data_IF_236883581851
#
_entry.id   IF_236883581851
#
_cell.length_a   1.000
_cell.length_b   1.000
_cell.length_c   1.000
_cell.angle_alpha   90.00
_cell.angle_beta   90.00
_cell.angle_gamma   90.00
#
_symmetry.space_group_name_H-M   'P 1'
#
loop_
_entity.id
_entity.type
_entity.pdbx_description
1 polymer ?
#
# COMPACT_ATOMS: atom_id res chain seq x y z
N UNK A 1 18.58 17.83 -2.41
CA UNK A 1 17.13 17.73 -3.42
C UNK A 1 16.13 17.32 -2.52
N UNK A 2 15.47 17.66 -2.04
CA UNK A 2 14.17 16.86 -0.81
C UNK A 2 13.80 15.64 -1.37
N UNK A 3 13.53 14.54 -0.92
CA UNK A 3 13.83 13.07 -1.34
C UNK A 3 12.69 12.52 -0.46
N UNK A 4 11.82 11.37 -0.57
CA UNK A 4 11.36 10.55 -0.17
C UNK A 4 12.48 9.45 1.21
N UNK A 5 13.17 8.82 0.26
CA UNK A 5 13.94 8.09 0.79
C UNK A 5 15.23 8.81 1.12
N UNK A 6 15.21 8.32 2.46
CA UNK A 6 16.40 8.81 3.45
C UNK A 6 17.70 7.98 2.95
N UNK A 7 19.05 8.90 3.31
CA UNK A 7 20.04 8.04 2.38
C UNK A 7 20.56 6.78 2.85
N UNK A 8 20.57 6.34 4.48
CA UNK A 8 20.46 5.62 5.31
C UNK A 8 19.28 4.24 5.31
N UNK A 9 19.88 3.30 4.63
CA UNK A 9 19.08 2.02 4.69
C UNK A 9 18.45 1.94 6.61
N UNK A 10 17.05 1.93 6.41
CA UNK A 10 16.64 1.50 7.81
C UNK A 10 17.24 0.00 8.38
N UNK A 11 16.64 -0.30 9.92
CA UNK A 11 17.26 -1.35 10.24
C UNK A 11 16.31 -2.51 10.13
N UNK A 12 16.48 -3.59 9.10
CA UNK A 12 15.60 -4.59 9.25
C UNK A 12 15.19 -5.43 10.14
N UNK A 13 14.15 -5.75 9.38
CA UNK A 13 13.19 -6.41 11.24
C UNK A 13 14.21 -7.59 11.28
N UNK A 14 13.55 -8.34 12.73
CA UNK A 14 14.44 -9.28 13.23
C UNK A 14 13.84 -10.58 12.60
N UNK A 15 14.53 -11.62 12.20
CA UNK A 15 14.04 -12.90 11.81
C UNK A 15 14.02 -13.67 12.76
N UNK A 16 12.58 -15.20 12.55
CA UNK A 16 12.05 -14.82 11.49
C UNK A 16 10.99 -14.33 11.15
N UNK A 17 10.73 -13.78 9.56
CA UNK A 17 9.68 -12.37 9.55
C UNK A 17 8.42 -13.62 9.62
N UNK A 18 7.43 -13.12 10.80
CA UNK A 18 5.83 -13.94 10.48
C UNK A 18 4.72 -12.70 10.56
N UNK A 19 3.80 -13.16 10.18
CA UNK A 19 2.43 -12.54 10.48
C UNK A 19 2.47 -11.52 12.16
N UNK A 20 2.57 -12.91 12.90
CA UNK A 20 2.62 -12.45 14.61
C UNK A 20 3.82 -10.88 14.58
N UNK A 21 5.01 -11.36 14.56
CA UNK A 21 5.99 -10.22 14.45
C UNK A 21 6.04 -9.27 13.75
N UNK A 22 5.41 -8.89 12.41
CA UNK A 22 4.98 -8.12 11.52
C UNK A 22 3.88 -7.34 12.21
N UNK A 23 3.06 -7.91 13.08
CA UNK A 23 2.08 -7.31 13.72
C UNK A 23 2.26 -6.89 15.10
N UNK A 24 3.26 -7.35 15.48
CA UNK A 24 3.71 -6.65 16.90
C UNK A 24 4.76 -5.42 16.28
N UNK A 25 5.41 -5.37 15.37
CA UNK A 25 5.69 -4.40 14.63
C UNK A 25 5.28 -3.12 14.34
N UNK A 26 4.35 -3.30 14.19
CA UNK A 26 3.14 -2.24 13.88
C UNK A 26 2.22 -1.57 15.05
N UNK A 27 2.17 -2.48 15.42
CA UNK A 27 1.52 -2.14 16.80
C UNK A 27 2.40 -1.34 17.61
N UNK A 28 3.54 -1.42 18.08
CA UNK A 28 4.91 -1.06 18.11
C UNK A 28 4.97 0.41 17.82
N UNK A 29 4.84 0.30 16.33
CA UNK A 29 4.84 1.88 15.88
C UNK A 29 3.87 2.88 16.36
N UNK A 30 2.65 2.21 15.98
CA UNK A 30 1.00 3.18 16.28
C UNK A 30 1.61 3.32 17.91
N UNK A 31 1.51 2.50 18.93
CA UNK A 31 1.81 3.19 20.17
C UNK A 31 2.56 4.13 20.41
N UNK A 32 3.62 3.76 19.73
CA UNK A 32 4.79 5.19 19.91
C UNK A 32 4.57 6.35 18.56
N UNK A 33 3.14 6.54 18.18
CA UNK A 33 3.13 7.32 17.39
C UNK A 33 3.79 7.99 15.82
N UNK A 34 4.30 6.87 15.87
CA UNK A 34 5.11 6.74 14.32
C UNK A 34 3.93 6.61 13.18
N UNK A 35 2.55 5.80 13.38
CA UNK A 35 2.06 5.75 12.53
C UNK A 35 0.64 7.09 12.67
N UNK A 36 0.83 8.14 13.28
CA UNK A 36 0.16 9.69 13.67
C UNK A 36 1.09 10.46 12.60
N UNK A 37 0.28 9.82 11.39
CA UNK A 37 0.91 10.58 9.90
C UNK A 37 -0.27 12.00 9.77
N UNK A 38 0.42 12.94 8.80
CA UNK A 38 -0.37 14.09 8.55
C UNK A 38 -1.45 13.72 7.78
N UNK A 39 -2.75 14.04 7.58
CA UNK A 39 -3.65 14.01 6.98
C UNK A 39 -3.45 14.22 5.60
N UNK A 40 -3.53 12.97 4.76
CA UNK A 40 -3.54 13.86 3.05
C UNK A 40 -3.90 15.01 3.03
N UNK A 41 -2.77 15.93 1.91
CA UNK A 41 -3.40 17.51 1.11
C UNK A 41 -3.82 18.40 2.58
N UNK A 42 -3.17 18.33 3.79
CA UNK A 42 -3.13 19.51 4.71
C UNK A 42 -2.07 19.80 5.19
N UNK A 43 -1.07 20.16 4.15
CA UNK A 43 0.33 20.96 4.39
C UNK A 43 1.67 19.72 4.97
N UNK A 44 1.63 18.74 5.12
CA UNK A 44 2.78 17.79 5.01
C UNK A 44 2.01 16.65 4.58
N UNK A 45 2.00 16.41 3.42
CA UNK A 45 1.53 15.60 2.33
C UNK A 45 3.34 14.27 2.11
N UNK A 46 4.30 15.56 1.97
CA UNK A 46 5.81 15.22 1.54
C UNK A 46 6.16 14.34 3.12
N UNK A 47 5.94 14.59 4.16
CA UNK A 47 6.25 13.94 5.21
C UNK A 47 5.54 12.21 5.96
N UNK A 48 4.18 12.63 5.31
CA UNK A 48 3.12 11.20 5.34
C UNK A 48 3.94 10.02 4.79
N UNK A 49 4.26 10.66 3.00
CA UNK A 49 4.59 9.87 2.06
C UNK A 49 6.25 9.04 2.52
N UNK A 50 7.08 10.55 3.11
CA UNK A 50 8.65 9.61 3.65
C UNK A 50 8.34 8.36 4.12
N UNK A 51 7.51 8.84 5.19
CA UNK A 51 7.05 7.66 6.75
C UNK A 51 6.64 6.26 5.55
N UNK A 52 6.00 6.51 4.89
CA UNK A 52 5.47 5.57 4.01
C UNK A 52 6.50 5.16 3.93
N UNK A 53 7.44 5.51 2.60
CA UNK A 53 8.55 5.10 1.95
C UNK A 53 9.53 4.06 2.61
N UNK A 54 9.58 5.02 3.94
CA UNK A 54 10.66 4.09 5.33
C UNK A 54 10.23 2.83 5.99
N UNK A 55 8.83 2.65 5.56
CA UNK A 55 8.18 1.59 6.51
C UNK A 55 8.24 0.27 4.91
N UNK A 56 8.10 0.62 4.06
CA UNK A 56 8.21 -0.05 3.07
C UNK A 56 9.59 -0.69 2.31
N UNK A 57 10.43 0.18 2.81
CA UNK A 57 12.11 -0.10 2.97
C UNK A 57 12.36 -0.80 3.59
N UNK A 58 11.91 -0.44 4.71
CA UNK A 58 12.08 -1.57 6.07
C UNK A 58 12.06 -3.06 6.00
N UNK A 59 10.43 -2.89 5.74
CA UNK A 59 9.92 -4.56 4.82
C UNK A 59 9.01 -4.05 4.04
N UNK A 60 8.33 -4.83 3.33
CA UNK A 60 7.35 -4.62 2.67
C UNK A 60 5.43 -4.42 3.26
N UNK A 61 5.65 -5.53 4.08
CA UNK A 61 4.43 -6.32 4.48
C UNK A 61 4.33 -5.35 5.52
N UNK A 62 5.20 -4.75 6.58
CA UNK A 62 5.05 -3.82 7.50
C UNK A 62 4.34 -2.21 7.00
N UNK A 63 4.83 -1.90 5.63
CA UNK A 63 4.47 -0.85 5.08
C UNK A 63 2.96 -1.04 4.38
N UNK A 64 2.68 -2.09 3.84
CA UNK A 64 1.30 -2.33 3.77
C UNK A 64 0.43 -2.14 4.71
N UNK A 65 0.64 -2.60 6.21
CA UNK A 65 -0.36 -3.21 7.24
C UNK A 65 -0.20 -1.44 7.53
N UNK A 66 0.54 -0.22 7.79
CA UNK A 66 0.90 0.30 8.19
C UNK A 66 0.48 1.83 7.30
N UNK A 67 0.16 1.51 5.91
CA UNK A 67 -0.40 2.26 4.67
C UNK A 67 -1.82 1.94 5.32
N UNK A 68 -2.67 0.84 5.26
CA UNK A 68 -3.46 0.18 5.96
C UNK A 68 -3.88 0.68 6.91
N UNK A 69 -3.79 1.01 7.60
CA UNK A 69 -4.17 1.64 9.20
C UNK A 69 -3.91 3.22 9.20
N UNK A 70 -3.07 3.87 8.26
CA UNK A 70 -3.13 5.53 8.55
C UNK A 70 -3.52 6.13 7.52
N UNK A 71 -4.50 5.13 6.16
CA UNK A 71 -5.33 5.44 5.45
C UNK A 71 -6.89 5.30 5.94
N UNK A 72 -7.00 4.13 6.55
CA UNK A 72 -8.48 4.15 7.54
C UNK A 72 -8.85 5.03 8.50
N UNK A 73 -7.77 5.65 9.04
CA UNK A 73 -7.38 7.00 10.23
C UNK A 73 -7.90 8.53 9.23
N UNK A 74 -7.38 8.42 8.47
CA UNK A 74 -7.80 9.69 7.31
C UNK A 74 -9.14 9.69 6.61
N UNK A 75 -9.40 8.31 6.37
CA UNK A 75 -10.66 7.72 5.93
C UNK A 75 -11.70 8.41 7.33
N UNK A 76 -11.82 8.07 8.56
CA UNK A 76 -12.74 8.68 8.98
C UNK A 76 -12.42 9.87 9.53
N UNK A 77 -11.24 10.32 9.84
CA UNK A 77 -11.27 11.83 9.95
C UNK A 77 -11.82 12.64 8.82
N UNK A 78 -12.20 12.41 7.51
CA UNK A 78 -12.77 12.97 6.29
C UNK A 78 -13.84 12.67 6.44
N UNK A 79 -14.53 11.69 7.02
CA UNK A 79 -16.26 11.42 7.42
C UNK A 79 -16.43 12.52 9.27
N UNK A 80 -15.58 13.04 9.37
CA UNK A 80 -15.45 13.72 10.76
C UNK A 80 -16.22 12.76 11.74
N UNK A 81 -15.52 11.12 11.78
CA UNK A 81 -15.77 10.20 12.46
C UNK A 81 -14.09 9.98 13.47
N UNK A 82 -14.17 9.79 14.68
CA UNK A 82 -13.26 9.62 15.68
C UNK A 82 -12.58 7.94 15.26
N UNK A 83 -11.60 7.58 15.66
CA UNK A 83 -11.08 6.26 15.61
C UNK A 83 -11.93 5.62 17.14
N UNK A 84 -11.73 4.61 16.61
CA UNK A 84 -11.73 3.54 17.91
C UNK A 84 -10.48 3.58 19.06
N UNK A 85 -9.96 3.59 20.25
CA UNK A 85 -8.84 4.07 20.71
C UNK A 85 -8.26 2.93 20.89
N UNK A 86 -6.99 2.86 20.58
CA UNK A 86 -6.02 1.81 20.49
C UNK A 86 -6.14 0.88 19.54
N UNK A 87 -7.44 0.99 18.68
CA UNK A 87 -7.61 0.02 17.49
C UNK A 87 -6.62 -0.31 16.31
N UNK A 88 -6.15 -1.36 15.81
CA UNK A 88 -5.21 -1.30 14.45
C UNK A 88 -6.06 -1.76 13.67
N UNK A 89 -6.09 -0.52 12.53
CA UNK A 89 -7.12 -0.67 11.39
C UNK A 89 -7.28 -1.28 10.01
N UNK A 90 -7.65 -1.84 9.03
CA UNK A 90 -7.46 -2.05 7.68
C UNK A 90 -8.43 -1.11 6.63
N UNK A 91 -8.05 -0.90 5.49
CA UNK A 91 -9.51 -0.94 4.49
C UNK A 91 -9.22 -2.07 3.63
N UNK A 92 -10.50 -2.55 3.25
CA UNK A 92 -10.87 -4.00 2.55
C UNK A 92 -11.93 -2.87 1.77
N UNK A 93 -11.57 -2.50 0.27
CA UNK A 93 -12.41 -1.72 -0.40
C UNK A 93 -12.40 -2.73 -2.44
N UNK A 94 -11.68 -3.89 -2.04
CA UNK A 94 -11.46 -4.31 -3.17
C UNK A 94 -12.56 -5.59 -3.86
N UNK A 95 -13.36 -4.88 -5.14
CA UNK A 95 -14.12 -5.49 -5.78
C UNK A 95 -14.00 -6.78 -6.83
N UNK A 96 -13.10 -7.54 -6.99
CA UNK A 96 -12.07 -8.05 -7.74
C UNK A 96 -12.90 -9.49 -7.57
N UNK A 97 -12.95 -9.72 -9.26
CA UNK A 97 -14.03 -10.99 -9.52
C UNK A 97 -15.24 -11.27 -9.42
N UNK A 98 -15.54 -10.32 -9.15
CA UNK A 98 -17.12 -10.34 -9.22
C UNK A 98 -17.67 -10.46 -7.43
N UNK A 99 -16.60 -10.65 -6.73
CA UNK A 99 -16.99 -10.63 -5.59
C UNK A 99 -16.97 -9.48 -4.43
N UNK A 100 -17.70 -9.73 -3.37
CA UNK A 100 -17.45 -8.11 -2.24
C UNK A 100 -17.91 -8.76 -1.14
N UNK A 101 -18.71 -7.47 -0.42
CA UNK A 101 -19.95 -7.87 0.27
C UNK A 101 -21.26 -6.53 -0.06
N UNK A 102 -22.17 -7.10 0.39
CA UNK A 102 -23.23 -6.30 0.01
C UNK A 102 -24.22 -6.31 1.51
N UNK A 103 -24.83 -5.01 1.81
CA UNK A 103 -25.78 -5.08 2.69
C UNK A 103 -27.30 -5.74 2.12
N UNK A 104 -27.95 -7.04 2.85
CA UNK A 104 -29.44 -6.99 2.45
C UNK A 104 -30.20 -7.48 3.47
N UNK A 105 -31.38 -6.86 3.79
CA UNK A 105 -31.98 -6.89 4.88
C UNK A 105 -31.38 -6.35 5.60
N UNK A 106 -30.80 -5.35 5.48
CA UNK A 106 -30.26 -4.70 6.94
C UNK A 106 -29.01 -5.66 7.48
N UNK A 107 -28.00 -6.48 6.75
CA UNK A 107 -26.81 -7.35 7.58
C UNK A 107 -26.17 -7.05 6.38
N UNK A 108 -24.86 -7.31 6.52
CA UNK A 108 -23.69 -7.44 5.70
C UNK A 108 -23.84 -9.00 5.27
N UNK A 109 -23.27 -8.99 4.23
CA UNK A 109 -22.75 -10.52 4.04
C UNK A 109 -21.93 -10.91 2.38
N UNK A 110 -20.97 -11.90 2.34
CA UNK A 110 -20.42 -11.66 0.96
C UNK A 110 -19.29 -12.23 1.32
N UNK A 111 -18.24 -12.30 0.31
CA UNK A 111 -17.08 -12.56 0.78
C UNK A 111 -15.84 -11.20 -0.03
N UNK A 112 -15.21 -10.63 1.15
CA UNK A 112 -14.21 -9.56 0.63
C UNK A 112 -12.98 -9.98 0.53
N UNK A 113 -12.19 -10.24 -0.92
CA UNK A 113 -10.68 -10.38 -1.10
C UNK A 113 -9.88 -9.75 -0.61
N UNK A 114 -9.06 -10.17 -0.43
CA UNK A 114 -7.38 -9.75 -0.14
C UNK A 114 -7.39 -8.31 1.10
N UNK A 115 -8.17 -9.57 2.12
CA UNK A 115 -7.96 -8.28 3.15
C UNK A 115 -6.82 -8.13 4.00
N UNK A 116 -6.21 -7.82 3.98
CA UNK A 116 -5.00 -7.81 4.38
C UNK A 116 -4.81 -7.65 6.11
N UNK A 117 -4.55 -8.39 6.52
CA UNK A 117 -4.36 -8.27 8.57
C UNK A 117 -5.54 -8.86 8.85
N UNK A 118 -6.36 -10.03 7.87
CA UNK A 118 -7.42 -10.17 8.01
C UNK A 118 -7.69 -10.90 9.19
N UNK A 119 -6.62 -11.15 10.58
CA UNK A 119 -6.95 -12.55 11.59
C UNK A 119 -6.05 -11.46 12.57
N UNK A 120 -5.50 -10.14 12.81
CA UNK A 120 -4.82 -9.47 13.52
C UNK A 120 -4.97 -7.92 13.77
N UNK A 121 -5.93 -7.85 12.67
CA UNK A 121 -6.60 -6.01 12.70
C UNK A 121 -7.96 -6.26 14.07
N UNK A 122 -8.15 -5.06 14.05
CA UNK A 122 -9.09 -4.75 15.33
C UNK A 122 -10.63 -4.06 14.65
N UNK A 123 -10.29 -3.86 13.58
CA UNK A 123 -11.33 -3.27 12.81
C UNK A 123 -11.29 -3.19 11.25
N UNK A 124 -12.10 -3.08 10.51
CA UNK A 124 -12.01 -2.65 8.88
C UNK A 124 -13.09 -1.52 8.56
N UNK A 125 -12.64 -0.94 7.62
CA UNK A 125 -13.37 -0.26 6.81
C UNK A 125 -13.92 -1.00 5.60
N UNK A 126 -14.73 -1.46 5.67
CA UNK A 126 -15.57 -2.72 3.96
C UNK A 126 -16.35 -1.93 3.38
N UNK A 127 -16.05 -1.65 2.10
CA UNK A 127 -16.86 -1.48 1.05
C UNK A 127 -17.98 -2.07 0.84
N UNK A 128 -19.24 -1.99 0.80
CA UNK A 128 -20.56 -3.27 0.86
C UNK A 128 -21.58 -2.26 -0.25
N UNK A 129 -21.74 -3.10 -1.16
CA UNK A 129 -23.14 -2.77 -2.29
C UNK A 129 -24.19 -2.36 -1.08
N UNK A 130 -24.82 -1.66 -1.79
CA UNK A 130 -26.40 -0.97 -0.84
C UNK A 130 -27.29 -0.93 -1.63
N UNK A 131 -28.34 -1.83 -1.16
CA UNK A 131 -29.72 -2.07 -2.41
C UNK A 131 -29.13 -2.11 -3.64
N UNK A 132 -30.38 -0.88 -3.82
CA UNK A 132 -30.13 -0.42 -5.74
C UNK A 132 -29.41 1.16 -5.47
N UNK A 133 -28.29 1.18 -4.88
CA UNK A 133 -28.02 2.53 -4.69
C UNK A 133 -26.31 2.61 -5.00
N UNK A 134 -25.92 3.70 -4.45
CA UNK A 134 -24.17 3.70 -4.37
C UNK A 134 -23.56 2.97 -3.68
N UNK A 135 -22.24 2.46 -3.54
CA UNK A 135 -21.81 1.58 -2.48
C UNK A 135 -21.37 2.17 -1.21
N UNK A 136 -21.95 1.65 -0.12
CA UNK A 136 -21.62 1.91 1.25
C UNK A 136 -20.22 1.95 1.91
N UNK A 137 -19.60 2.61 3.11
CA UNK A 137 -18.40 2.40 3.44
C UNK A 137 -18.80 1.65 5.09
N UNK A 138 -18.45 0.95 5.12
CA UNK A 138 -18.98 0.45 6.71
C UNK A 138 -17.75 0.30 7.89
N UNK A 139 -17.79 0.63 9.03
CA UNK A 139 -16.66 0.35 9.95
C UNK A 139 -17.25 -0.83 10.69
N UNK A 140 -15.96 -2.11 10.30
CA UNK A 140 -16.61 -3.23 11.24
C UNK A 140 -15.91 -3.62 12.23
N UNK A 141 -16.14 -4.48 13.40
CA UNK A 141 -15.18 -4.82 14.33
C UNK A 141 -15.02 -6.09 13.70
N UNK A 142 -13.31 -6.62 13.94
CA UNK A 142 -13.50 -7.85 13.37
C UNK A 142 -13.74 -9.22 14.27
N UNK A 143 -14.20 -9.25 15.50
CA UNK A 143 -14.76 -9.55 16.49
C UNK A 143 -15.91 -9.79 16.73
N UNK A 144 -16.50 -8.99 15.35
CA UNK A 144 -18.21 -9.34 15.91
C UNK A 144 -18.84 -10.25 15.24
N UNK A 145 -19.53 -11.07 15.55
CA UNK A 145 -20.32 -12.38 15.19
C UNK A 145 -21.00 -12.62 13.50
N UNK A 146 -20.07 -13.39 12.88
CA UNK A 146 -20.83 -13.37 11.64
C UNK A 146 -19.81 -12.85 10.71
N UNK A 147 -18.25 -12.52 11.35
CA UNK A 147 -16.65 -11.79 10.88
C UNK A 147 -16.03 -13.28 10.59
N UNK A 148 -15.56 -13.70 9.27
CA UNK A 148 -14.71 -14.93 9.53
C UNK A 148 -13.73 -14.74 8.58
N UNK A 149 -12.30 -14.68 9.09
CA UNK A 149 -11.12 -14.67 8.41
C UNK A 149 -11.49 -16.40 7.63
N UNK A 150 -10.79 -16.13 6.63
CA UNK A 150 -10.49 -17.10 5.76
C UNK A 150 -8.76 -17.04 5.13
N UNK A 151 -7.84 -17.73 5.98
CA UNK A 151 -6.82 -17.63 6.08
C UNK A 151 -6.22 -18.71 4.79
N UNK A 152 -6.47 -19.56 4.47
CA UNK A 152 -6.25 -20.88 3.54
C UNK A 152 -6.50 -19.95 2.05
N UNK A 153 -7.43 -19.00 2.39
CA UNK A 153 -7.22 -18.18 0.64
C UNK A 153 -6.42 -17.48 0.56
N UNK A 154 -5.15 -16.84 1.67
CA UNK A 154 -3.82 -16.31 1.19
C UNK A 154 -2.89 -17.45 0.60
N UNK A 155 -2.55 -18.15 -0.12
CA UNK A 155 -1.58 -19.13 -0.36
C UNK A 155 -0.26 -18.05 -1.06
N UNK A 156 0.45 -16.69 -0.97
CA UNK A 156 1.09 -16.76 -1.34
C UNK A 156 2.52 -16.76 -1.31
N UNK A 157 3.55 -16.59 -2.06
CA UNK A 157 5.31 -17.11 -1.34
C UNK A 157 5.62 -15.23 -1.31
N UNK A 158 4.97 -14.00 -2.06
CA UNK A 158 5.54 -12.70 -1.49
C UNK A 158 4.44 -12.49 -1.05
N UNK A 159 4.45 -11.28 -0.09
CA UNK A 159 3.78 -10.82 0.70
C UNK A 159 2.89 -11.99 1.88
N UNK A 160 3.62 -13.05 2.00
CA UNK A 160 2.85 -14.02 2.49
C UNK A 160 2.89 -13.80 4.29
N UNK A 161 3.60 -12.59 5.00
CA UNK A 161 3.19 -12.33 6.27
C UNK A 161 1.72 -11.38 6.55
N UNK A 162 1.51 -10.98 5.36
CA UNK A 162 0.45 -9.86 4.89
C UNK A 162 -0.86 -10.17 5.51
N UNK A 163 -1.10 -11.31 5.69
CA UNK A 163 -2.43 -11.99 6.26
C UNK A 163 -3.58 -11.54 5.46
N UNK A 164 -3.57 -11.86 4.00
CA UNK A 164 -4.47 -11.44 3.16
C UNK A 164 -5.51 -11.98 2.74
N UNK A 165 -6.07 -12.93 3.56
CA UNK A 165 -6.96 -13.90 3.41
C UNK A 165 -8.34 -13.17 2.94
N UNK A 166 -9.25 -13.81 2.67
CA UNK A 166 -10.64 -13.82 2.72
C UNK A 166 -11.09 -13.43 3.56
N UNK A 167 -11.97 -12.69 3.75
CA UNK A 167 -12.73 -12.48 4.59
C UNK A 167 -14.12 -12.60 4.06
N UNK A 168 -15.19 -13.86 5.00
CA UNK A 168 -16.59 -13.79 5.07
C UNK A 168 -17.23 -13.18 5.82
N UNK A 169 -18.54 -12.37 5.58
CA UNK A 169 -19.67 -12.04 6.26
C UNK A 169 -20.79 -12.36 6.12
N UNK A 170 -21.21 -13.03 7.09
CA UNK A 170 -22.23 -14.06 7.08
C UNK A 170 -23.37 -13.06 8.29
N UNK A 171 -24.27 -12.48 7.88
CA UNK A 171 -25.58 -11.61 8.41
C UNK A 171 -24.64 -10.67 9.82
N UNK A 172 -24.07 -10.09 9.48
CA UNK A 172 -23.21 -9.24 10.36
C UNK A 172 -24.21 -8.07 10.31
N UNK A 173 -25.10 -7.82 11.37
CA UNK A 173 -25.98 -6.35 11.54
C UNK A 173 -25.34 -5.50 11.74
N UNK A 174 -25.96 -4.39 10.33
CA UNK A 174 -25.77 -3.24 9.62
C UNK A 174 -26.79 -2.12 10.45
N UNK A 175 -26.02 -1.30 11.41
CA UNK A 175 -26.88 -0.01 11.86
C UNK A 175 -26.27 0.96 11.69
N UNK A 176 -26.61 2.35 11.93
CA UNK A 176 -26.27 3.66 11.41
C UNK A 176 -24.42 4.17 11.99
N UNK A 177 -24.46 3.49 13.15
CA UNK A 177 -22.86 3.43 13.65
C UNK A 177 -21.95 3.06 13.04
N UNK A 178 -22.53 1.73 11.77
CA UNK A 178 -21.67 1.66 11.33
C UNK A 178 -21.19 2.07 10.03
N UNK A 179 -22.08 2.40 9.65
CA UNK A 179 -21.76 3.80 8.06
C UNK A 179 -20.95 4.86 8.23
N UNK A 180 -20.33 4.39 7.38
CA UNK A 180 -19.03 6.02 7.10
C UNK A 180 -19.13 6.97 5.98
N UNK A 181 -19.92 7.75 6.18
CA UNK A 181 -20.42 8.85 5.30
C UNK A 181 -21.29 8.22 4.83
N UNK A 182 -21.70 9.25 3.28
CA UNK A 182 -23.10 9.31 3.01
C UNK A 182 -22.41 7.85 1.81
N UNK A 183 -24.01 6.93 1.31
CA UNK A 183 -23.58 6.01 0.36
C UNK A 183 -22.88 6.73 -1.26
N UNK A 184 -21.81 6.25 -1.91
CA UNK A 184 -20.79 6.62 -2.90
C UNK A 184 -19.99 7.63 -2.26
N UNK A 185 -19.91 8.24 -0.98
CA UNK A 185 -18.85 9.10 -0.44
C UNK A 185 -17.75 8.73 -0.52
N UNK A 186 -17.31 7.52 -0.33
CA UNK A 186 -15.99 6.56 -0.38
C UNK A 186 -15.07 7.47 -1.81
N UNK A 187 -15.51 6.83 -2.69
CA UNK A 187 -15.10 7.13 -3.74
C UNK A 187 -14.64 8.80 -4.38
N UNK A 188 -15.83 9.29 -4.11
CA UNK A 188 -15.49 10.53 -4.50
C UNK A 188 -15.18 11.38 -3.37
N UNK A 189 -14.40 11.14 -2.08
CA UNK A 189 -13.60 11.72 -1.15
C UNK A 189 -12.68 12.58 -1.90
N UNK A 190 -12.11 13.73 -1.31
CA UNK A 190 -10.62 13.94 -1.77
C UNK A 190 -9.98 13.33 -2.03
N UNK A 191 -9.21 12.66 -0.78
CA UNK A 191 -8.36 12.20 -0.48
C UNK A 191 -8.40 10.73 -0.95
N UNK A 192 -8.96 10.06 -1.62
CA UNK A 192 -9.53 8.67 -2.27
C UNK A 192 -8.13 8.31 -3.31
N UNK A 193 -7.60 9.50 -4.22
CA UNK A 193 -6.69 9.29 -4.90
C UNK A 193 -4.91 9.10 -3.88
N UNK A 194 -5.20 10.17 -3.16
CA UNK A 194 -4.03 10.55 -2.48
C UNK A 194 -3.62 9.12 -1.66
N UNK A 195 -4.58 8.21 -0.96
CA UNK A 195 -4.13 7.15 -0.41
C UNK A 195 -3.51 6.51 -1.66
N UNK A 196 -3.88 6.52 -2.55
CA UNK A 196 -3.37 5.49 -3.97
C UNK A 196 -1.84 5.94 -3.88
N UNK A 197 -1.63 7.32 -3.74
CA UNK A 197 -0.64 7.72 -4.10
C UNK A 197 0.63 6.98 -2.42
N UNK A 198 0.21 7.09 -1.30
CA UNK A 198 0.57 6.98 -0.19
C UNK A 198 0.69 5.02 -0.35
N UNK A 199 -0.01 4.15 -1.16
CA UNK A 199 0.64 3.17 -1.62
C UNK A 199 2.01 3.03 -2.74
N UNK A 200 1.89 3.99 -3.25
CA UNK A 200 2.80 4.16 -4.43
C UNK A 200 4.35 4.75 -3.24
N UNK A 201 4.08 5.36 -2.40
CA UNK A 201 5.67 5.89 -1.83
C UNK A 201 5.67 4.50 -0.95
N UNK A 202 4.91 3.50 -0.51
CA UNK A 202 5.42 2.33 0.16
C UNK A 202 6.20 1.23 -0.83
N UNK A 203 5.79 1.16 -2.39
CA UNK A 203 6.29 0.58 -3.39
C UNK A 203 7.90 0.89 -3.85
N UNK A 204 7.59 2.56 -3.49
CA UNK A 204 9.07 3.18 -3.74
C UNK A 204 10.17 2.82 -2.37
N UNK A 205 9.70 2.51 -1.55
CA UNK A 205 10.65 2.19 -0.56
C UNK A 205 11.01 0.20 -0.78
N UNK A 206 9.65 -0.43 -1.20
CA UNK A 206 10.35 -1.86 -1.46
C UNK A 206 11.37 -1.98 -2.19
N UNK A 207 11.31 -0.97 -3.56
CA UNK A 207 12.23 -0.83 -4.70
C UNK A 207 13.38 -0.60 -4.18
N UNK A 208 13.22 0.50 -3.29
CA UNK A 208 15.06 1.37 -2.64
C UNK A 208 15.15 -0.59 -1.72
N UNK A 209 14.61 -0.99 -0.91
CA UNK A 209 15.52 -2.25 0.03
C UNK A 209 15.71 -3.48 -0.70
N UNK A 210 15.10 -3.84 -2.05
CA UNK A 210 15.76 -4.31 -3.08
C UNK A 210 17.19 -3.75 -3.23
N UNK A 211 16.82 -2.63 -4.18
CA UNK A 211 18.48 -1.87 -4.48
C UNK A 211 19.57 -2.18 -3.08
N UNK A 212 19.34 -1.99 -1.97
CA UNK A 212 20.25 -1.89 -0.79
C UNK A 212 20.82 -3.20 -0.56
N UNK A 213 20.12 -4.52 -1.17
CA UNK A 213 20.39 -5.66 -0.78
C UNK A 213 21.35 -5.72 -2.08
N UNK A 214 20.89 -5.09 -2.76
CA UNK A 214 22.04 -5.46 -4.66
C UNK A 214 23.40 -4.84 -4.05
N UNK A 215 23.27 -3.74 -3.69
CA UNK A 215 24.45 -2.66 -3.00
C UNK A 215 25.11 -3.68 -2.26
N UNK A 216 24.57 -3.79 -1.02
CA UNK A 216 25.41 -4.83 -0.20
C UNK A 216 25.96 -5.77 -0.76
N UNK A 217 25.12 -6.38 -1.70
CA UNK A 217 25.74 -7.92 -2.10
C UNK A 217 27.09 -7.69 -3.35
N UNK A 218 27.32 -6.30 -4.07
CA UNK A 218 28.28 -6.01 -4.36
C UNK A 218 29.40 -5.48 -3.42
N UNK A 219 29.49 -4.81 -2.63
CA UNK A 219 30.22 -4.55 -1.57
C UNK A 219 30.50 -5.52 -1.03
N UNK A 220 29.85 -6.89 -0.64
CA UNK A 220 30.57 -7.72 0.15
C UNK A 220 31.44 -8.59 -0.63
N UNK A 221 31.17 -8.64 -1.90
CA UNK A 221 31.95 -9.46 -2.95
C UNK A 221 33.34 -8.29 -3.36
N UNK A 222 33.82 -7.11 -3.11
CA UNK A 222 34.45 -6.07 -3.24
C UNK A 222 34.89 -5.89 -4.58
N UNK A 223 34.43 -6.40 -5.67
CA UNK A 223 34.78 -6.11 -6.98
C UNK A 223 33.19 -6.18 -7.37
N UNK A 224 32.71 -5.41 -9.12
CA UNK A 224 31.97 -5.14 -9.64
C UNK A 224 32.46 -4.99 -10.71
N UNK A 225 31.48 -5.70 -12.14
CA UNK A 225 32.23 -5.65 -12.97
C UNK A 225 31.52 -4.24 -14.07
N UNK A 226 31.62 -3.81 -15.02
CA UNK A 226 31.04 -2.95 -16.34
C UNK A 226 29.48 -3.00 -16.55
N UNK A 227 29.28 -4.28 -16.06
CA UNK A 227 27.88 -4.52 -16.70
C UNK A 227 27.07 -4.27 -15.16
N UNK A 228 27.28 -5.17 -13.90
CA UNK A 228 26.69 -4.77 -12.84
C UNK A 228 27.07 -2.98 -12.78
N UNK A 229 28.08 -2.37 -12.69
CA UNK A 229 28.21 -1.11 -12.43
C UNK A 229 27.01 -0.51 -13.45
N UNK A 230 27.02 -0.47 -15.27
CA UNK A 230 25.77 -0.06 -15.50
C UNK A 230 24.10 -0.41 -15.03
N UNK A 231 23.97 -1.40 -14.37
CA UNK A 231 22.47 -2.14 -14.39
C UNK A 231 22.59 -0.96 -13.06
N UNK A 232 23.35 -1.67 -11.84
CA UNK A 232 23.15 -0.30 -10.51
C UNK A 232 22.49 1.01 -10.75
N UNK A 233 23.75 1.46 -11.91
CA UNK A 233 23.21 3.07 -12.10
C UNK A 233 22.00 2.79 -13.06
N UNK A 234 21.51 1.97 -13.10
CA UNK A 234 19.90 1.75 -14.04
C UNK A 234 19.02 2.16 -12.98
N UNK A 235 19.09 1.24 -11.95
CA UNK A 235 18.33 0.82 -10.79
C UNK A 235 18.05 2.12 -10.20
N UNK A 236 19.26 2.83 -9.94
CA UNK A 236 18.94 4.46 -9.02
C UNK A 236 18.55 5.21 -9.80
N UNK A 237 18.97 5.23 -11.14
CA UNK A 237 18.13 6.43 -11.54
C UNK A 237 16.84 6.37 -11.90
N UNK A 238 16.25 5.19 -12.18
CA UNK A 238 14.70 4.75 -12.00
C UNK A 238 13.73 5.01 -10.58
N UNK A 239 14.88 4.78 -9.38
CA UNK A 239 14.19 5.33 -8.33
C UNK A 239 14.45 7.09 -8.31
N UNK A 240 15.17 7.69 -8.56
CA UNK A 240 15.40 9.03 -8.63
C UNK A 240 14.57 9.65 -9.31
N UNK A 241 13.88 8.78 -10.11
CA UNK A 241 12.63 9.50 -10.87
C UNK A 241 11.28 9.67 -10.45
N UNK A 242 11.12 8.22 -10.16
CA UNK A 242 10.42 7.67 -9.03
C UNK A 242 9.52 8.81 -8.06
N UNK A 243 10.90 8.69 -7.47
CA UNK A 243 11.29 9.87 -5.31
C UNK A 243 10.87 11.18 -5.92
N UNK A 244 11.27 11.88 -6.96
CA UNK A 244 11.16 12.92 -7.45
C UNK A 244 10.13 13.37 -7.71
N UNK A 245 9.60 12.27 -8.89
CA UNK A 245 7.89 12.71 -9.06
C UNK A 245 6.89 12.71 -7.83
N UNK A 246 7.42 11.86 -7.19
CA UNK A 246 6.49 11.57 -5.41
C UNK A 246 6.49 12.84 -4.73
N UNK A 247 7.57 13.38 -4.80
CA UNK A 247 8.51 14.50 -3.80
C UNK A 247 7.22 15.51 -4.97
N UNK A 248 7.41 16.09 -6.18
CA UNK A 248 6.91 16.93 -6.67
C UNK A 248 4.99 17.28 -6.32
N UNK A 249 4.36 16.11 -6.54
CA UNK A 249 3.36 15.87 -6.25
C UNK A 249 2.78 15.79 -4.82
N UNK A 250 3.87 15.23 -3.87
CA UNK A 250 3.57 15.53 -2.64
C UNK A 250 3.32 17.16 -2.04
N UNK A 251 4.38 17.97 -2.92
CA UNK A 251 4.12 19.56 -2.55
C UNK A 251 3.06 19.86 -3.40
N UNK A 252 2.34 19.63 -4.36
CA UNK A 252 1.61 20.30 -5.12
C UNK A 252 -0.11 19.79 -4.48
N UNK A 253 -0.15 18.85 -4.05
CA UNK A 253 -1.02 18.35 -3.28
C UNK A 253 -1.42 19.45 -2.11
N UNK A 254 -0.23 20.13 -1.78
CA UNK A 254 -0.70 20.92 -0.18
C UNK A 254 -0.66 22.08 -0.70
N UNK A 255 0.11 22.53 -2.09
CA UNK A 255 0.34 24.06 -2.11
C UNK A 255 -0.52 24.57 -3.76
N UNK A 256 -1.24 23.55 -4.60
CA UNK A 256 -2.00 23.96 -5.98
C UNK A 256 -3.24 23.21 -6.04
N UNK A 257 -4.14 24.12 -5.33
CA UNK A 257 -5.52 23.34 -5.20
C UNK A 257 -6.49 23.50 -6.34
N UNK A 258 -5.70 23.98 -7.59
CA UNK A 258 -6.76 23.19 -8.74
C UNK A 258 -6.10 22.70 -9.56
N UNK A 259 -4.59 21.55 -8.94
CA UNK A 259 -4.55 20.78 -9.70
C UNK A 259 -5.09 19.71 -9.61
N UNK A 260 -5.11 18.53 -10.98
CA UNK A 260 -5.43 17.49 -11.11
C UNK A 260 -5.13 16.17 -10.41
N UNK A 261 -5.07 16.24 -8.82
CA UNK A 261 -4.71 15.18 -8.48
C UNK A 261 -4.98 13.77 -8.97
N UNK A 262 -6.06 13.36 -8.77
CA UNK A 262 -6.42 12.08 -9.53
C UNK A 262 -5.37 11.53 -10.67
N UNK A 263 -5.43 12.59 -11.78
CA UNK A 263 -4.23 12.45 -12.43
C UNK A 263 -2.25 12.47 -12.45
N UNK A 264 -2.39 13.17 -11.37
CA UNK A 264 -1.10 13.25 -10.52
C UNK A 264 -0.83 12.01 -10.15
N UNK A 265 -1.28 11.26 -9.15
CA UNK A 265 -1.37 10.12 -8.12
C UNK A 265 -1.49 9.36 -9.32
N UNK A 266 -2.43 9.38 -10.27
CA UNK A 266 -2.04 7.79 -10.84
C UNK A 266 -0.84 8.25 -11.64
N UNK A 267 -0.38 9.26 -12.25
CA UNK A 267 1.09 9.18 -12.37
C UNK A 267 2.49 8.49 -11.74
N UNK A 268 1.90 8.87 -10.52
CA UNK A 268 3.11 8.96 -9.29
C UNK A 268 2.98 7.02 -9.36
N UNK A 269 1.46 6.62 -9.14
CA UNK A 269 1.47 5.01 -9.29
C UNK A 269 2.29 4.38 -10.49
N UNK A 270 1.95 5.13 -12.08
CA UNK A 270 2.62 4.19 -12.84
C UNK A 270 3.82 4.52 -12.84
N UNK A 271 5.01 5.43 -12.54
CA UNK A 271 6.00 5.37 -12.42
C UNK A 271 6.49 4.55 -11.62
N UNK A 272 6.33 4.34 -10.36
CA UNK A 272 6.15 4.08 -9.20
C UNK A 272 6.26 2.02 -9.40
N UNK A 273 5.15 1.66 -10.50
CA UNK A 273 4.98 0.60 -10.74
C UNK A 273 6.02 -0.04 -12.09
N UNK A 274 6.48 1.22 -13.13
CA UNK A 274 7.35 0.84 -13.78
C UNK A 274 8.80 0.97 -13.64
N UNK A 275 9.03 1.04 -12.23
CA UNK A 275 10.55 1.34 -11.39
C UNK A 275 10.54 0.47 -11.12
N UNK A 276 9.76 -0.38 -10.38
CA UNK A 276 8.96 -1.77 -9.27
C UNK A 276 9.57 -3.28 -10.78
N UNK A 277 8.86 -3.22 -11.69
CA UNK A 277 9.49 -3.69 -12.94
C UNK A 277 10.96 -3.99 -13.16
N UNK A 278 11.32 -2.69 -13.37
CA UNK A 278 12.98 -2.38 -13.58
C UNK A 278 13.62 -3.34 -12.22
N UNK A 279 13.26 -2.98 -11.66
CA UNK A 279 14.16 -3.74 -10.36
C UNK A 279 13.74 -4.82 -10.06
N UNK A 280 13.04 -5.60 -10.30
CA UNK A 280 12.31 -7.09 -10.61
C UNK A 280 13.51 -7.65 -11.81
N UNK A 281 13.80 -7.06 -13.02
CA UNK A 281 13.66 -7.40 -14.08
C UNK A 281 15.54 -7.51 -13.76
N UNK A 282 16.22 -6.77 -13.88
CA UNK A 282 17.52 -6.06 -13.53
C UNK A 282 18.29 -6.67 -11.96
N UNK A 283 17.77 -6.44 -10.71
CA UNK A 283 18.54 -6.85 -9.42
C UNK A 283 18.74 -8.77 -9.65
N UNK A 284 17.91 -9.50 -10.42
CA UNK A 284 18.91 -11.09 -10.60
C UNK A 284 19.72 -11.02 -11.24
N UNK A 285 19.40 -10.41 -12.38
CA UNK A 285 21.18 -10.33 -13.42
C UNK A 285 22.18 -9.57 -12.52
N UNK A 286 22.51 -8.35 -12.15
CA UNK A 286 23.79 -8.49 -10.86
C UNK A 286 23.58 -9.59 -10.08
N UNK A 287 22.93 -9.90 -9.31
CA UNK A 287 23.13 -10.49 -8.08
C UNK A 287 23.37 -12.13 -8.78
N UNK A 288 23.09 -12.51 -8.98
CA UNK A 288 22.56 -14.01 -10.27
C UNK A 288 22.10 -15.09 -8.87
N UNK A 289 22.39 -16.56 -9.17
CA UNK A 289 21.79 -17.22 -8.65
C UNK A 289 22.06 -17.26 -6.81
N UNK A 290 23.68 -17.01 -6.67
CA UNK A 290 24.35 -17.13 -5.43
C UNK A 290 22.90 -16.46 -4.22
N UNK A 291 23.19 -14.93 -4.66
CA UNK A 291 21.99 -14.52 -4.11
C UNK A 291 20.77 -14.59 -3.77
N UNK A 292 19.84 -15.11 -4.40
CA UNK A 292 19.28 -15.60 -4.95
C UNK A 292 18.53 -17.03 -4.07
N UNK A 293 19.71 -17.72 -3.40
CA UNK A 293 19.80 -19.38 -3.44
C UNK A 293 20.52 -19.16 -1.49
N UNK A 294 20.97 -18.05 -1.34
CA UNK A 294 22.25 -18.13 0.17
C UNK A 294 21.80 -16.96 0.94
N UNK A 295 20.96 -15.96 0.47
CA UNK A 295 20.37 -15.35 1.13
C UNK A 295 19.08 -14.88 0.97
N UNK A 296 17.59 -15.16 2.21
CA UNK A 296 16.55 -15.25 2.10
C UNK A 296 15.83 -13.81 1.81
N UNK A 297 16.83 -13.03 2.27
CA UNK A 297 16.18 -11.58 2.09
C UNK A 297 15.66 -11.05 0.67
N UNK A 298 16.61 -11.29 -0.13
CA UNK A 298 16.29 -10.29 -1.65
C UNK A 298 15.53 -11.39 -2.52
N UNK A 299 15.35 -12.78 -2.39
CA UNK A 299 14.12 -13.64 -2.97
C UNK A 299 12.67 -13.14 -2.24
N UNK A 300 12.68 -12.71 -1.21
CA UNK A 300 11.90 -12.14 -0.06
C UNK A 300 11.36 -11.14 -0.70
N UNK A 301 11.99 -10.14 -0.95
CA UNK A 301 11.70 -8.65 -1.09
C UNK A 301 11.35 -8.78 -2.43
N UNK A 302 11.65 -9.79 -3.52
CA UNK A 302 11.64 -9.77 -4.70
C UNK A 302 10.02 -10.26 -4.64
N UNK A 303 9.87 -11.13 -4.41
CA UNK A 303 8.57 -12.15 -4.32
C UNK A 303 7.35 -10.94 -3.49
N UNK A 304 7.66 -10.63 -2.59
CA UNK A 304 6.68 -9.30 -2.03
C UNK A 304 6.57 -8.64 -2.84
N UNK A 305 7.33 -7.80 -3.61
CA UNK A 305 7.50 -6.55 -4.69
C UNK A 305 6.47 -6.70 -5.51
N UNK A 306 6.61 -8.27 -6.48
CA UNK A 306 6.18 -8.65 -7.56
C UNK A 306 4.61 -8.86 -7.32
N UNK A 307 4.47 -9.17 -5.93
CA UNK A 307 2.67 -9.31 -5.23
C UNK A 307 2.06 -7.82 -5.29
N UNK A 308 2.73 -7.40 -4.33
CA UNK A 308 2.44 -6.14 -4.01
C UNK A 308 2.45 -4.75 -4.85
N UNK A 309 2.72 -4.73 -6.04
CA UNK A 309 2.81 -3.53 -6.93
C UNK A 309 1.73 -4.27 -7.80
N UNK A 310 0.97 -5.08 -7.85
CA UNK A 310 -0.28 -5.51 -8.88
C UNK A 310 -1.48 -4.99 -8.52
N UNK A 311 -1.24 -4.70 -7.48
CA UNK A 311 -2.34 -3.23 -7.22
C UNK A 311 -2.71 -2.42 -7.85
N UNK A 312 -1.60 -2.30 -9.08
CA UNK A 312 -1.83 -1.94 -10.39
C UNK A 312 -2.17 -2.18 -11.65
N UNK A 313 -2.98 -2.17 -11.99
CA UNK A 313 -3.56 -3.29 -12.99
C UNK A 313 -2.82 -2.78 -14.40
N UNK A 314 -1.80 -2.76 -14.47
CA UNK A 314 -0.52 -2.38 -15.80
C UNK A 314 -1.80 -1.88 -16.71
N UNK A 315 -1.52 -2.08 -17.99
CA UNK A 315 -2.71 -1.55 -18.89
C UNK A 315 -3.64 -0.84 -18.74
N UNK A 316 -4.41 -1.54 -17.94
CA UNK A 316 -6.05 -0.95 -17.39
C UNK A 316 -5.73 0.37 -16.70
N UNK A 317 -4.82 0.53 -15.93
CA UNK A 317 -4.81 1.65 -15.16
C UNK A 317 -3.50 2.97 -16.13
N UNK A 318 -3.41 2.90 -16.93
CA UNK A 318 -2.32 3.31 -18.08
C UNK A 318 -3.36 3.86 -19.00
N UNK A 319 -4.24 2.83 -19.62
CA UNK A 319 -5.20 3.30 -20.14
C UNK A 319 -6.63 4.16 -19.62
N UNK A 320 -6.69 4.05 -18.05
CA UNK A 320 -7.11 4.74 -17.68
C UNK A 320 -6.70 6.79 -17.58
N UNK A 321 -5.69 6.65 -17.55
CA UNK A 321 -4.79 7.94 -17.51
C UNK A 321 -5.17 8.24 -19.36
N UNK A 322 -4.45 7.46 -19.71
CA UNK A 322 -4.95 7.81 -21.40
C UNK A 322 -5.95 8.35 -21.96
N UNK A 323 -7.17 7.96 -21.49
CA UNK A 323 -8.34 8.38 -21.47
C UNK A 323 -8.72 9.82 -21.00
N UNK A 324 -8.11 10.38 -19.50
CA UNK A 324 -8.31 11.63 -19.13
C UNK A 324 -7.65 12.53 -19.73
N UNK A 325 -6.36 12.15 -20.25
CA UNK A 325 -5.32 13.25 -21.03
C UNK A 325 -6.04 13.89 -22.26
N UNK A 326 -6.92 12.54 -22.90
CA UNK A 326 -7.51 12.91 -24.42
C UNK A 326 -8.77 14.01 -23.76
N UNK A 327 -9.16 13.88 -22.66
CA UNK A 327 -10.43 14.58 -22.27
C UNK A 327 -9.70 16.00 -22.50
N UNK A 328 -8.96 16.25 -21.70
CA UNK A 328 -8.27 17.43 -21.38
C UNK A 328 -7.76 18.06 -22.31
N UNK A 329 -6.91 17.38 -23.67
CA UNK A 329 -5.86 17.99 -24.76
C UNK A 329 -4.62 18.30 -23.81
N UNK A 330 -4.36 18.12 -22.69
CA UNK A 330 -3.11 17.95 -22.20
C UNK A 330 -1.75 17.26 -22.72
N UNK A 331 -0.26 17.77 -22.41
CA UNK A 331 0.24 17.08 -23.09
C UNK A 331 0.90 16.29 -21.79
#
# INVERSE_FOLDING_TARGET
MKTLLEPAAPEHLAEPRTGETITAMVRLLMVNGVLDLPLPGRGDTWGRWTTLAGLGRRDLVLGRLAEGHTDALAILAEAGREPVPGALYGVWAARSGGTGAAVVGGALTGTVRFCSGAQVLDRALVMADYEDGPPILLEVGLDEPGVQALPETWQAIGMDASDSGDVRFDGVPVTSTHIVGEPGWYVSRPGFSLGGAGVAAVWLGGCAAVVDSVTTHLLARGAADDHQHAHLGTLHTAIHQADALLVRTAEAVDTEPDEDLPLLTGFCRSAVEHTARQVLDVAPEITGPTALCRDRRLPRQLSDLMVYVRQHHGARDLAALGVELLKEGRR
#
